data_IF_442554992794
#
_entry.id   IF_442554992794
#
_cell.length_a   1.000
_cell.length_b   1.000
_cell.length_c   1.000
_cell.angle_alpha   90.00
_cell.angle_beta   90.00
_cell.angle_gamma   90.00
#
_symmetry.space_group_name_H-M   'P 1'
#
loop_
_entity.id
_entity.type
_entity.pdbx_description
1 polymer ?
#
# COMPACT_ATOMS: atom_id res chain seq x y z
N UNK A 1 -4.14 39.51 16.88
CA UNK A 1 -5.22 39.06 16.17
C UNK A 1 -4.45 38.72 14.54
N UNK A 2 -3.14 39.18 14.29
CA UNK A 2 -2.20 38.68 12.88
C UNK A 2 -1.98 37.05 13.25
N UNK A 3 -1.87 36.53 14.23
CA UNK A 3 -1.29 35.32 14.77
C UNK A 3 -2.55 34.40 14.29
N UNK A 4 -3.82 34.73 14.65
CA UNK A 4 -4.67 33.75 13.91
C UNK A 4 -4.71 33.09 12.88
N UNK A 5 -5.09 33.68 11.88
CA UNK A 5 -4.63 32.89 10.04
C UNK A 5 -3.50 31.81 10.24
N UNK A 6 -2.36 31.99 10.65
CA UNK A 6 -1.42 31.82 10.47
C UNK A 6 -1.42 29.72 11.58
N UNK A 7 -1.75 30.11 12.38
CA UNK A 7 -2.18 29.00 13.31
C UNK A 7 -3.32 28.29 12.97
N UNK A 8 -4.63 28.86 12.21
CA UNK A 8 -5.60 28.10 11.26
C UNK A 8 -4.88 27.28 10.43
N UNK A 9 -3.85 27.74 9.68
CA UNK A 9 -3.47 27.30 8.39
C UNK A 9 -2.89 26.05 9.19
N UNK A 10 -1.99 26.00 10.04
CA UNK A 10 -1.17 24.89 10.55
C UNK A 10 -2.38 24.07 11.39
N UNK A 11 -3.44 24.39 11.95
CA UNK A 11 -4.21 23.06 12.42
C UNK A 11 -4.98 22.31 11.33
N UNK A 12 -4.99 22.88 10.37
CA UNK A 12 -5.64 22.72 8.84
C UNK A 12 -4.56 21.31 8.48
N UNK A 13 -3.07 21.78 8.30
CA UNK A 13 -2.19 21.07 7.85
C UNK A 13 -2.08 20.15 8.32
N UNK A 14 -1.89 19.41 9.91
CA UNK A 14 -1.94 19.05 10.74
C UNK A 14 -3.15 17.82 10.57
N UNK A 15 -4.16 18.07 10.61
CA UNK A 15 -5.45 17.46 10.56
C UNK A 15 -5.53 16.85 9.23
N UNK A 16 -5.39 17.19 8.03
CA UNK A 16 -5.20 16.59 6.74
C UNK A 16 -3.89 16.22 6.43
N UNK A 17 -2.53 15.86 7.49
CA UNK A 17 -1.71 15.22 6.97
C UNK A 17 -1.97 13.90 7.54
N UNK A 18 -2.46 14.20 9.02
CA UNK A 18 -2.81 13.13 9.53
C UNK A 18 -4.03 11.94 8.61
N UNK A 19 -4.88 12.82 8.08
CA UNK A 19 -5.69 11.83 7.62
C UNK A 19 -5.00 11.18 6.82
N UNK A 20 -3.98 11.46 5.60
CA UNK A 20 -2.85 10.73 4.47
C UNK A 20 -2.78 9.39 5.15
N UNK A 21 -1.59 9.75 6.58
CA UNK A 21 -1.14 8.60 7.52
C UNK A 21 -2.55 7.82 8.06
N UNK A 22 -3.26 8.38 8.22
CA UNK A 22 -4.24 7.22 9.01
C UNK A 22 -4.82 6.58 7.79
N UNK A 23 -5.10 6.80 6.78
CA UNK A 23 -5.21 6.11 5.42
C UNK A 23 -4.53 4.80 4.89
N UNK A 24 -2.80 5.03 5.26
CA UNK A 24 -2.38 3.89 4.68
C UNK A 24 -2.35 2.83 6.00
N UNK A 25 -2.23 3.48 7.18
CA UNK A 25 -2.23 2.43 8.32
C UNK A 25 -3.51 1.89 8.18
N UNK A 26 -4.78 2.10 8.05
CA UNK A 26 -5.58 1.79 8.26
C UNK A 26 -6.03 0.59 7.38
N UNK A 27 -5.03 0.66 5.94
CA UNK A 27 -5.07 0.10 4.51
C UNK A 27 -4.05 -1.35 4.86
N UNK A 28 -3.33 -1.28 6.09
CA UNK A 28 -2.32 -2.16 6.02
C UNK A 28 -3.29 -2.74 7.00
N UNK A 29 -3.77 -2.34 8.34
CA UNK A 29 -4.91 -3.01 8.98
C UNK A 29 -5.67 -4.15 8.50
N UNK A 30 -6.54 -3.77 7.76
CA UNK A 30 -7.76 -4.22 6.37
C UNK A 30 -7.16 -5.41 6.06
N UNK A 31 -5.43 -5.33 5.01
CA UNK A 31 -5.29 -6.32 4.48
C UNK A 31 -4.79 -7.50 5.14
N UNK A 32 -3.95 -7.07 6.49
CA UNK A 32 -3.08 -8.14 7.46
C UNK A 32 -4.29 -8.84 8.18
N UNK A 33 -5.62 -8.23 8.51
CA UNK A 33 -6.78 -8.95 9.11
C UNK A 33 -7.40 -9.95 7.73
N UNK A 34 -7.43 -9.46 6.70
CA UNK A 34 -8.12 -9.95 5.67
C UNK A 34 -7.16 -11.76 5.32
N UNK A 35 -5.58 -11.36 5.06
CA UNK A 35 -5.04 -12.21 5.24
C UNK A 35 -5.04 -13.45 5.77
N UNK A 36 -4.57 -12.85 7.39
CA UNK A 36 -4.90 -13.68 8.37
C UNK A 36 -6.50 -14.59 8.29
N UNK A 37 -7.43 -14.15 8.13
CA UNK A 37 -8.98 -14.75 7.69
C UNK A 37 -8.32 -15.41 6.92
N UNK A 38 -8.20 -15.36 5.77
CA UNK A 38 -8.44 -15.99 4.68
C UNK A 38 -7.36 -17.30 4.52
N UNK A 39 -6.06 -17.40 4.94
CA UNK A 39 -5.18 -18.13 5.74
C UNK A 39 -5.97 -18.76 6.40
N UNK A 40 -6.60 -18.79 7.45
CA UNK A 40 -7.11 -19.36 8.56
C UNK A 40 -8.29 -20.08 7.68
N UNK A 41 -9.24 -19.71 6.77
CA UNK A 41 -9.99 -20.06 6.08
C UNK A 41 -9.65 -21.53 4.86
N UNK A 42 -8.66 -21.23 4.35
CA UNK A 42 -8.22 -22.07 3.10
C UNK A 42 -6.96 -22.96 3.69
N UNK A 43 -6.46 -22.56 5.61
CA UNK A 43 -5.44 -23.63 5.72
C UNK A 43 -4.46 -23.78 5.08
N UNK A 44 -4.17 -22.45 4.56
CA UNK A 44 -2.86 -22.08 3.73
C UNK A 44 -1.78 -22.06 4.72
N UNK A 45 -0.35 -22.09 4.04
CA UNK A 45 0.82 -21.39 5.02
C UNK A 45 0.95 -19.63 5.09
N UNK A 46 1.16 -19.16 5.93
CA UNK A 46 1.18 -17.71 5.73
C UNK A 46 1.66 -17.05 4.72
N UNK A 47 1.42 -16.09 3.53
CA UNK A 47 2.16 -15.87 2.31
C UNK A 47 3.18 -14.67 2.48
N UNK A 48 3.26 -14.31 3.56
CA UNK A 48 4.48 -13.21 4.09
C UNK A 48 5.55 -13.79 5.26
N UNK A 49 6.67 -13.54 4.90
CA UNK A 49 7.19 -13.66 6.12
C UNK A 49 7.87 -12.76 6.48
N UNK A 50 7.73 -12.35 8.02
CA UNK A 50 7.94 -11.23 9.05
C UNK A 50 8.99 -10.10 8.71
N UNK A 51 9.90 -10.15 8.14
CA UNK A 51 10.88 -9.67 7.45
C UNK A 51 10.64 -8.93 5.97
N UNK A 52 9.43 -9.75 5.38
CA UNK A 52 9.23 -9.32 3.78
C UNK A 52 7.66 -8.27 4.30
N UNK A 53 7.03 -8.39 5.44
CA UNK A 53 6.36 -7.52 6.27
C UNK A 53 6.99 -6.20 6.94
N UNK A 54 8.27 -6.14 7.36
CA UNK A 54 8.70 -5.46 7.58
C UNK A 54 9.64 -4.35 6.01
N UNK A 55 10.09 -4.83 5.02
CA UNK A 55 10.03 -4.51 3.97
C UNK A 55 9.04 -3.68 3.53
N UNK A 56 7.61 -3.92 3.14
CA UNK A 56 5.94 -3.97 2.86
C UNK A 56 6.11 -2.60 3.79
N UNK A 57 5.73 -2.92 5.18
CA UNK A 57 5.57 -1.85 6.31
C UNK A 57 6.17 -0.72 5.91
N UNK A 58 7.84 -0.74 6.15
CA UNK A 58 9.07 0.36 5.84
C UNK A 58 8.59 1.08 4.31
N UNK A 59 8.28 0.47 3.42
CA UNK A 59 8.36 1.33 2.14
C UNK A 59 6.60 2.21 1.78
N UNK A 60 6.11 1.12 2.11
CA UNK A 60 4.40 1.67 1.68
C UNK A 60 4.25 2.64 2.75
N UNK A 61 4.24 2.54 3.82
CA UNK A 61 3.66 2.85 4.93
C UNK A 61 4.67 3.61 5.93
N UNK A 62 5.73 3.76 6.14
CA UNK A 62 6.63 3.98 7.35
C UNK A 62 6.74 5.11 6.70
N UNK A 63 7.84 4.87 5.85
CA UNK A 63 9.12 6.19 4.89
C UNK A 63 7.78 6.96 4.24
N UNK A 64 6.86 6.68 3.55
CA UNK A 64 6.19 7.62 2.37
C UNK A 64 5.09 8.28 3.55
N UNK A 65 4.61 7.48 4.72
CA UNK A 65 3.91 8.35 5.92
C UNK A 65 4.66 9.54 6.49
N UNK A 66 5.91 9.08 7.03
CA UNK A 66 6.08 10.44 6.85
C UNK A 66 6.98 11.55 6.86
N UNK A 67 7.05 11.21 4.79
CA UNK A 67 7.12 12.59 4.51
C UNK A 67 5.77 13.09 3.98
N UNK A 68 4.66 12.36 4.02
CA UNK A 68 3.12 12.87 4.14
C UNK A 68 3.00 13.65 5.14
N UNK A 69 3.29 13.45 6.13
CA UNK A 69 3.23 14.35 7.50
C UNK A 69 4.11 15.39 7.61
N UNK A 70 4.97 15.69 6.53
CA UNK A 70 5.35 16.54 6.29
C UNK A 70 4.90 17.76 5.31
N UNK A 71 3.88 16.93 4.52
CA UNK A 71 3.42 17.67 3.52
C UNK A 71 2.75 19.45 3.63
N UNK A 72 3.06 20.43 3.49
CA UNK A 72 2.46 21.86 3.55
C UNK A 72 1.25 21.74 2.71
N UNK A 73 0.26 20.49 3.08
CA UNK A 73 -1.41 20.71 3.03
C UNK A 73 -2.33 21.93 3.94
N UNK A 74 -2.88 22.99 3.74
CA UNK A 74 -3.44 24.14 4.07
C UNK A 74 -4.64 23.93 3.69
N UNK A 75 -5.35 23.03 2.64
CA UNK A 75 -6.37 23.16 2.09
C UNK A 75 -7.22 23.38 2.95
N UNK A 76 -9.05 23.37 3.39
CA UNK A 76 -9.72 23.07 4.23
C UNK A 76 -10.48 21.76 4.57
N UNK A 77 -10.35 21.86 5.62
CA UNK A 77 -10.22 20.25 6.35
C UNK A 77 -12.30 20.10 6.98
N UNK A 78 -12.21 19.33 6.02
CA UNK A 78 -13.90 18.59 5.38
C UNK A 78 -13.89 17.83 7.12
N UNK A 79 -15.51 17.71 6.88
CA UNK A 79 -15.71 16.71 8.11
C UNK A 79 -16.18 15.65 8.06
N UNK A 80 -16.24 14.98 9.15
CA UNK A 80 -16.86 12.98 8.88
C UNK A 80 -15.22 12.75 8.64
N UNK A 81 -13.89 12.81 9.32
CA UNK A 81 -12.59 12.54 9.66
C UNK A 81 -12.52 10.82 8.82
N UNK A 82 -13.33 10.52 10.36
CA UNK A 82 -13.19 8.57 10.32
C UNK A 82 -13.97 8.28 9.42
N UNK A 83 -15.27 8.58 8.77
CA UNK A 83 -15.91 8.05 7.62
C UNK A 83 -15.03 8.11 6.37
N UNK A 84 -14.41 9.11 6.17
CA UNK A 84 -13.65 9.25 4.81
C UNK A 84 -12.41 8.81 4.97
N UNK A 85 -11.50 8.25 5.89
CA UNK A 85 -10.47 7.44 6.21
C UNK A 85 -10.75 6.02 5.85
N UNK A 86 -12.29 5.67 6.57
CA UNK A 86 -12.87 4.33 6.39
C UNK A 86 -13.24 4.05 4.93
N UNK A 87 -14.09 4.82 4.56
CA UNK A 87 -14.81 4.53 3.23
C UNK A 87 -13.27 4.31 2.19
N UNK A 88 -12.39 4.74 2.28
CA UNK A 88 -11.19 4.44 1.14
C UNK A 88 -10.68 3.50 1.54
N UNK A 89 -9.88 3.24 2.62
CA UNK A 89 -8.85 2.10 3.30
C UNK A 89 -9.42 0.66 3.77
N UNK A 90 -10.38 0.91 3.69
CA UNK A 90 -11.41 -0.56 3.77
C UNK A 90 -11.25 -1.30 2.64
N UNK A 91 -11.92 -0.58 1.47
CA UNK A 91 -12.11 -1.08 0.24
C UNK A 91 -10.45 -1.70 -0.28
N UNK A 92 -9.46 -0.41 -0.25
CA UNK A 92 -8.57 -0.45 -1.13
C UNK A 92 -7.43 -1.39 -0.30
N UNK A 93 -7.71 -1.71 1.12
CA UNK A 93 -6.95 -2.74 2.10
C UNK A 93 -7.60 -3.73 1.56
N UNK A 94 -9.03 -4.51 1.51
CA UNK A 94 -9.45 -5.65 1.12
C UNK A 94 -8.98 -5.63 0.00
N UNK A 95 -9.14 -4.92 -1.02
CA UNK A 95 -8.51 -5.32 -2.48
C UNK A 95 -7.40 -5.49 -2.34
N UNK A 96 -6.35 -4.92 -1.62
CA UNK A 96 -5.17 -5.61 -2.00
C UNK A 96 -4.81 -6.71 -1.33
N UNK A 97 -5.53 -7.13 0.00
CA UNK A 97 -5.43 -8.40 0.53
C UNK A 97 -5.93 -9.77 -0.13
N UNK A 98 -6.92 -9.47 -1.20
CA UNK A 98 -7.65 -10.28 -1.55
C UNK A 98 -6.68 -11.08 -2.78
N UNK A 99 -6.16 -10.10 -3.98
CA UNK A 99 -5.63 -9.81 -4.96
C UNK A 99 -3.73 -10.59 -4.49
N UNK A 100 -3.65 -10.21 -3.14
CA UNK A 100 -1.94 -10.64 -2.82
C UNK A 100 -2.47 -12.31 -2.93
N UNK A 101 -3.51 -12.65 -1.87
CA UNK A 101 -3.91 -14.20 -1.85
C UNK A 101 -4.57 -14.91 -3.04
N UNK A 102 -4.89 -14.46 -3.64
CA UNK A 102 -5.07 -14.95 -4.96
C UNK A 102 -3.68 -15.46 -5.87
N UNK A 103 -3.04 -14.30 -5.64
CA UNK A 103 -2.05 -14.49 -7.09
C UNK A 103 -0.96 -15.51 -5.75
N UNK A 104 -0.58 -15.33 -4.37
CA UNK A 104 0.07 -15.98 -3.65
C UNK A 104 -0.50 -17.61 -3.76
N UNK A 105 -1.69 -18.10 -4.03
CA UNK A 105 -2.59 -19.54 -3.84
C UNK A 105 -2.37 -20.06 -5.78
N UNK A 106 -2.25 -18.92 -6.98
CA UNK A 106 -2.05 -20.13 -7.79
C UNK A 106 -0.77 -19.45 -7.84
N UNK A 107 -0.23 -19.14 -7.42
CA UNK A 107 1.40 -19.79 -7.88
C UNK A 107 1.79 -20.74 -6.80
N UNK A 108 1.26 -20.90 -5.73
CA UNK A 108 2.03 -21.84 -4.55
C UNK A 108 1.65 -22.98 -4.95
N UNK A 109 0.09 -23.07 -5.86
CA UNK A 109 -0.16 -24.53 -6.55
C UNK A 109 0.61 -24.46 -7.58
N UNK A 110 1.38 -23.79 -8.32
CA UNK A 110 2.13 -24.05 -9.46
C UNK A 110 3.01 -25.08 -9.21
N UNK A 111 4.34 -24.85 -10.16
CA UNK A 111 5.67 -25.18 -9.86
C UNK A 111 6.77 -24.55 -9.17
N UNK A 112 6.77 -23.26 -7.98
CA UNK A 112 6.64 -23.32 -7.20
C UNK A 112 7.00 -23.16 -6.15
N UNK A 113 8.38 -23.00 -5.58
CA UNK A 113 8.67 -23.16 -4.04
C UNK A 113 7.83 -22.50 -3.41
N UNK A 114 7.12 -22.67 -1.75
CA UNK A 114 6.81 -21.91 -1.32
C UNK A 114 7.35 -20.79 -1.12
N UNK A 115 8.84 -20.42 -1.06
CA UNK A 115 9.46 -19.42 -0.64
C UNK A 115 9.65 -18.36 -2.08
N UNK A 116 9.72 -19.06 -3.04
CA UNK A 116 9.20 -18.08 -4.30
C UNK A 116 7.95 -17.53 -4.75
N UNK A 117 6.36 -18.10 -3.90
CA UNK A 117 5.14 -17.79 -3.91
C UNK A 117 4.70 -16.79 -2.59
N UNK A 118 5.82 -16.97 -1.65
CA UNK A 118 5.71 -15.75 -0.54
C UNK A 118 6.56 -14.56 -1.41
N UNK A 119 7.45 -14.70 -1.66
CA UNK A 119 8.67 -13.47 -2.95
C UNK A 119 7.37 -12.84 -4.12
N UNK A 120 6.64 -13.93 -4.38
CA UNK A 120 5.28 -13.00 -5.76
C UNK A 120 4.44 -12.64 -4.62
N UNK A 121 3.85 -12.75 -3.55
CA UNK A 121 3.30 -12.09 -2.43
C UNK A 121 3.66 -10.76 -2.01
N UNK A 122 4.52 -10.97 -1.81
CA UNK A 122 5.54 -9.28 -1.68
C UNK A 122 5.20 -8.67 -3.12
N UNK A 123 6.02 -8.67 -4.04
CA UNK A 123 5.87 -8.16 -4.73
C UNK A 123 4.41 -7.70 -5.27
N UNK A 124 3.50 -8.11 -5.11
CA UNK A 124 1.92 -7.78 -5.77
C UNK A 124 1.61 -7.00 -4.32
N UNK A 125 1.89 -7.50 -3.36
CA UNK A 125 0.89 -6.36 -2.26
C UNK A 125 1.99 -4.56 -2.06
N UNK A 126 4.15 -4.89 -2.29
CA UNK A 126 3.96 -3.68 -2.43
C UNK A 126 3.53 -2.95 -4.18
N UNK A 127 3.43 -3.53 -4.97
CA UNK A 127 2.78 -2.61 -6.23
C UNK A 127 1.23 -2.24 -5.68
N UNK A 128 0.70 -2.64 -4.97
CA UNK A 128 -0.59 -2.31 -4.39
C UNK A 128 -0.76 -1.05 -3.51
N UNK A 129 0.59 -1.49 -2.80
CA UNK A 129 0.58 -0.43 -1.50
C UNK A 129 1.73 0.96 -2.23
N UNK A 130 1.69 0.77 -3.29
CA UNK A 130 2.75 1.79 -4.54
C UNK A 130 1.46 2.27 -5.03
N UNK A 131 0.37 1.81 -5.80
CA UNK A 131 -1.26 2.00 -5.90
C UNK A 131 -1.63 3.23 -4.49
N UNK A 132 -2.06 2.40 -3.54
CA UNK A 132 -2.40 2.99 -2.95
C UNK A 132 -1.99 4.39 -2.39
N UNK A 133 -0.66 4.44 -2.09
CA UNK A 133 0.36 5.58 -2.10
C UNK A 133 -0.24 6.94 -2.96
N UNK A 134 -0.03 6.39 -4.34
CA UNK A 134 -0.93 7.47 -5.14
C UNK A 134 -1.78 8.08 -5.19
N UNK A 135 -2.71 6.69 -4.47
CA UNK A 135 -4.16 7.57 -4.41
C UNK A 135 -4.44 8.49 -3.55
N UNK A 136 -3.80 8.35 -2.54
CA UNK A 136 -4.19 9.47 -1.00
C UNK A 136 -2.76 10.27 -1.40
N UNK A 137 -2.17 10.57 -2.15
CA UNK A 137 -0.95 11.57 -2.26
C UNK A 137 -2.14 12.33 -3.34
N UNK A 138 -2.96 12.80 -3.88
CA UNK A 138 -3.57 13.36 -4.20
C UNK A 138 -3.84 14.73 -3.95
N UNK A 139 -4.04 15.93 -4.56
CA UNK A 139 -3.34 16.11 -6.02
C UNK A 139 -1.86 15.67 -6.05
N UNK A 140 -1.42 15.15 -7.37
CA UNK A 140 -0.15 14.62 -7.47
C UNK A 140 0.52 15.91 -8.07
N UNK A 141 1.44 16.11 -6.83
CA UNK A 141 2.78 17.35 -7.14
C UNK A 141 3.88 16.79 -7.19
N UNK A 142 4.74 17.32 -8.14
CA UNK A 142 6.16 17.06 -8.39
C UNK A 142 7.26 15.85 -7.60
N UNK A 143 7.04 16.44 -5.96
CA UNK A 143 8.09 16.02 -5.11
C UNK A 143 6.83 14.36 -5.05
N UNK A 144 5.93 14.41 -4.43
CA UNK A 144 4.64 13.14 -4.18
C UNK A 144 4.87 12.27 -5.42
N UNK A 145 5.50 12.69 -6.64
CA UNK A 145 5.89 11.83 -7.59
C UNK A 145 6.76 11.58 -7.58
N UNK A 146 8.02 12.01 -7.51
CA UNK A 146 9.21 11.66 -7.10
C UNK A 146 9.30 10.71 -5.98
N UNK A 147 8.39 11.64 -4.69
CA UNK A 147 8.43 9.73 -3.50
C UNK A 147 7.84 8.63 -4.03
N UNK A 148 6.60 8.65 -4.66
CA UNK A 148 6.36 7.24 -4.94
C UNK A 148 7.48 6.73 -6.64
N UNK A 149 8.03 7.40 -6.95
CA UNK A 149 9.75 6.83 -7.75
C UNK A 149 10.42 6.33 -7.12
N UNK A 150 10.11 7.09 -5.73
CA UNK A 150 11.95 6.65 -5.07
C UNK A 150 11.14 5.69 -4.54
N UNK A 151 10.03 5.29 -3.33
CA UNK A 151 9.59 4.02 -2.96
C UNK A 151 9.20 2.64 -4.18
N UNK A 152 9.42 3.09 -5.34
CA UNK A 152 9.44 2.09 -6.52
C UNK A 152 10.93 1.50 -6.61
N UNK A 153 11.27 2.36 -6.93
CA UNK A 153 12.93 2.26 -7.27
C UNK A 153 14.10 1.53 -6.01
N UNK A 154 13.38 1.79 -5.21
CA UNK A 154 13.68 1.23 -3.57
C UNK A 154 13.48 -0.45 -3.93
N UNK A 155 12.48 -0.42 -3.91
CA UNK A 155 11.81 -1.80 -4.42
C UNK A 155 12.41 -2.82 -5.44
N UNK A 156 12.64 -2.26 -6.49
CA UNK A 156 13.47 -2.93 -7.27
C UNK A 156 14.90 -2.93 -7.02
N UNK A 157 15.34 -2.11 -6.74
CA UNK A 157 16.94 -2.41 -5.97
C UNK A 157 17.21 -3.61 -5.27
N UNK A 158 15.97 -3.51 -4.09
CA UNK A 158 15.86 -4.46 -3.22
C UNK A 158 16.02 -5.71 -3.92
N UNK A 159 14.68 -5.87 -4.49
CA UNK A 159 14.40 -7.24 -5.65
C UNK A 159 15.89 -8.15 -6.07
N UNK A 160 16.40 -6.72 -6.80
CA UNK A 160 17.59 -7.44 -7.74
C UNK A 160 18.84 -7.31 -7.40
N UNK A 161 19.22 -6.44 -5.94
CA UNK A 161 20.24 -7.24 -5.12
C UNK A 161 20.59 -7.70 -4.35
N UNK A 162 21.34 -8.42 -4.34
CA UNK A 162 21.57 -10.22 -4.04
C UNK A 162 21.68 -10.26 -2.22
N UNK A 163 22.43 -8.34 -1.59
CA UNK A 163 21.71 -8.53 -0.05
C UNK A 163 20.97 -8.45 0.23
N UNK A 164 19.88 -7.28 -0.41
CA UNK A 164 18.39 -7.12 -0.03
C UNK A 164 17.58 -8.60 -0.14
N UNK A 165 18.14 -9.50 -1.21
CA UNK A 165 17.25 -10.48 -1.24
C UNK A 165 17.78 -11.41 0.35
N UNK A 166 19.04 -11.55 0.60
CA UNK A 166 18.69 -11.94 1.47
C UNK A 166 18.88 -12.24 2.85
N UNK A 167 18.65 -10.02 2.95
CA UNK A 167 18.61 -9.76 4.19
C UNK A 167 16.88 -10.07 4.16
N UNK A 168 16.26 -9.79 3.31
CA UNK A 168 14.80 -9.92 3.37
C UNK A 168 13.93 -11.49 2.95
N UNK A 169 14.99 -12.50 2.84
CA UNK A 169 14.34 -13.52 2.77
C UNK A 169 13.95 -13.98 1.34
N UNK A 170 13.97 -13.30 0.03
CA UNK A 170 13.31 -12.88 -1.55
C UNK A 170 13.79 -14.21 -2.18
N UNK A 171 13.14 -15.36 -2.76
CA UNK A 171 13.39 -16.18 -3.69
C UNK A 171 12.79 -15.77 -4.59
N UNK A 172 13.23 -15.21 -6.01
CA UNK A 172 12.96 -14.79 -7.16
C UNK A 172 11.79 -15.95 -7.57
N UNK A 173 10.66 -15.34 -8.50
CA UNK A 173 9.89 -16.57 -8.32
C UNK A 173 10.31 -16.57 -10.03
N UNK A 174 9.44 -18.14 -10.28
CA UNK A 174 9.86 -18.47 -12.03
C UNK A 174 9.29 -17.69 -12.66
N UNK A 175 9.65 -17.71 -14.09
CA UNK A 175 9.28 -16.55 -15.29
C UNK A 175 7.77 -17.15 -15.65
N UNK A 176 7.08 -18.03 -15.16
CA UNK A 176 5.51 -18.64 -15.31
C UNK A 176 4.90 -17.90 -14.57
N UNK A 177 5.64 -17.33 -13.21
CA UNK A 177 4.69 -16.35 -12.28
C UNK A 177 4.44 -15.14 -12.87
N UNK A 178 5.20 -14.61 -13.26
CA UNK A 178 5.39 -13.25 -13.33
C UNK A 178 4.11 -12.25 -14.23
N UNK A 179 3.33 -13.62 -14.94
CA UNK A 179 2.49 -13.48 -15.69
C UNK A 179 1.03 -13.07 -14.75
N UNK A 180 1.30 -14.00 -13.60
CA UNK A 180 0.23 -14.23 -12.14
C UNK A 180 0.49 -13.13 -11.45
N UNK A 181 1.68 -12.57 -10.98
CA UNK A 181 2.29 -11.56 -10.58
C UNK A 181 1.35 -9.93 -11.36
N UNK A 182 1.88 -9.72 -12.35
CA UNK A 182 1.44 -8.65 -12.94
C UNK A 182 0.15 -8.72 -13.37
N UNK A 183 -0.57 -9.44 -13.79
CA UNK A 183 -2.39 -9.45 -13.39
C UNK A 183 -2.78 -9.22 -12.25
N UNK A 184 -2.21 -9.65 -10.96
CA UNK A 184 -3.16 -9.57 -9.84
C UNK A 184 -2.74 -7.99 -9.74
N UNK A 185 -1.79 -7.46 -9.41
CA UNK A 185 -0.79 -6.02 -9.45
C UNK A 185 -1.99 -5.26 -10.55
N UNK A 186 -1.91 -5.41 -11.68
CA UNK A 186 -2.63 -4.53 -11.98
C UNK A 186 -4.34 -4.32 -12.39
N UNK A 187 -4.90 -5.51 -12.16
CA UNK A 187 -6.58 -5.60 -11.31
C UNK A 187 -6.33 -5.01 -10.52
N UNK A 188 -5.38 -5.52 -9.26
CA UNK A 188 -5.84 -4.75 -7.73
C UNK A 188 -5.47 -3.38 -8.11
N UNK A 189 -4.44 -2.45 -8.74
CA UNK A 189 -4.04 -1.52 -8.54
C UNK A 189 -5.43 -0.86 -9.43
N UNK A 190 -6.09 -1.19 -10.71
CA UNK A 190 -7.40 -0.43 -11.27
C UNK A 190 -8.37 -0.67 -10.75
N UNK A 191 -8.83 -1.46 -9.92
CA UNK A 191 -9.85 -1.25 -8.44
C UNK A 191 -9.65 -0.39 -7.42
N UNK A 192 -8.05 -0.54 -6.74
CA UNK A 192 -7.61 0.67 -5.51
C UNK A 192 -7.97 2.54 -6.76
N UNK A 193 -7.69 1.88 -8.08
CA UNK A 193 -7.76 3.77 -8.41
C UNK A 193 -9.69 3.88 -8.51
N UNK A 194 -10.40 2.99 -9.06
CA UNK A 194 -11.96 3.03 -8.95
C UNK A 194 -12.22 3.54 -7.98
N UNK A 195 -11.97 2.89 -6.61
CA UNK A 195 -12.30 3.18 -5.15
C UNK A 195 -12.03 4.30 -4.42
N UNK A 196 -10.99 4.78 -5.36
CA UNK A 196 -10.49 6.41 -4.90
C UNK A 196 -11.37 7.21 -5.68
N UNK A 197 -11.54 7.04 -7.11
CA UNK A 197 -12.52 8.07 -7.80
C UNK A 197 -13.93 7.89 -6.75
N UNK A 198 -14.31 6.89 -6.89
CA UNK A 198 -15.80 6.64 -5.78
C UNK A 198 -15.58 7.68 -4.77
N UNK A 199 -14.62 7.19 -3.92
CA UNK A 199 -14.70 8.14 -3.10
C UNK A 199 -14.53 9.59 -3.48
N UNK A 200 -13.59 9.96 -4.35
CA UNK A 200 -13.82 11.23 -4.44
C UNK A 200 -14.82 12.23 -5.18
N UNK A 201 -16.06 11.19 -6.02
CA UNK A 201 -17.41 11.74 -6.05
C UNK A 201 -17.94 11.70 -5.13
N UNK A 202 -17.99 10.73 -3.79
CA UNK A 202 -19.41 10.59 -2.91
C UNK A 202 -18.80 11.74 -1.52
N UNK A 203 -17.33 11.97 -1.51
CA UNK A 203 -17.08 12.88 -0.30
C UNK A 203 -16.85 14.51 -0.66
N UNK A 204 -16.73 14.53 -1.89
CA UNK A 204 -16.89 16.01 -2.48
C UNK A 204 -18.08 16.32 -2.72
#
# INVERSE_FOLDING_TARGET
>A
FSTLPRVLAEGRRVINNIERVANLFICKAAYALLLILLVGIFGSPFPLLPKQLTLIGSFSIGLPGFFLALAPDTSLVKSGFLKRVLYFSLPAGCTAGIATFIGYEIIRNSAASLDEARTAATIILLALGLSILISISRPLRSWKIGLAAAMALSYIFIMFNKTGQDFFELNLPPTSAWTTIIVCSLVGSFIVGVVSQVFTKTLN
#
